data_IF_630711165544
#
_entry.id   IF_630711165544
#
_cell.length_a   1.000
_cell.length_b   1.000
_cell.length_c   1.000
_cell.angle_alpha   90.00
_cell.angle_beta   90.00
_cell.angle_gamma   90.00
#
_symmetry.space_group_name_H-M   'P 1'
#
loop_
_entity.id
_entity.type
_entity.pdbx_description
1 polymer ?
#
# COMPACT_ATOMS: atom_id res chain seq x y z
N UNK A 1 -12.49 -20.37 -35.85
CA UNK A 1 -12.67 -18.79 -35.27
C UNK A 1 -11.90 -18.71 -33.93
N UNK A 2 -10.55 -18.03 -34.22
CA UNK A 2 -9.73 -17.79 -33.34
C UNK A 2 -10.46 -16.85 -32.59
N UNK A 3 -10.72 -16.97 -31.01
CA UNK A 3 -10.80 -16.52 -30.16
C UNK A 3 -9.38 -15.42 -29.95
N UNK A 4 -9.68 -14.26 -30.00
CA UNK A 4 -8.74 -13.05 -29.66
C UNK A 4 -8.44 -13.30 -28.85
N UNK A 5 -7.22 -13.53 -28.58
CA UNK A 5 -6.86 -13.78 -27.33
C UNK A 5 -6.25 -13.10 -26.05
N UNK A 6 -7.21 -12.29 -25.31
CA UNK A 6 -7.34 -11.11 -24.71
C UNK A 6 -5.72 -11.59 -23.89
N UNK A 7 -5.04 -10.05 -24.43
CA UNK A 7 -3.17 -9.78 -23.72
C UNK A 7 -3.18 -10.25 -22.30
N UNK A 8 -2.72 -11.09 -22.23
CA UNK A 8 -2.12 -11.76 -20.31
C UNK A 8 -2.13 -10.44 -19.44
N UNK A 9 -2.16 -10.17 -18.67
CA UNK A 9 -1.94 -8.95 -17.79
C UNK A 9 -1.84 -9.43 -16.53
N UNK A 10 -0.71 -8.75 -15.67
CA UNK A 10 -0.13 -8.81 -14.45
C UNK A 10 -0.85 -7.81 -13.89
N UNK A 11 -1.54 -7.46 -13.41
CA UNK A 11 -2.14 -6.15 -12.06
C UNK A 11 -0.92 -6.34 -11.21
N UNK A 12 -0.40 -5.43 -10.64
CA UNK A 12 0.73 -4.97 -9.67
C UNK A 12 -0.16 -3.98 -8.83
N UNK A 13 -0.70 -3.83 -8.17
CA UNK A 13 -1.37 -3.00 -6.98
C UNK A 13 -0.15 -2.37 -5.98
N UNK A 14 0.75 -1.18 -5.66
CA UNK A 14 1.93 -0.82 -5.42
C UNK A 14 1.57 -0.49 -3.84
N UNK A 15 0.59 0.17 -3.41
CA UNK A 15 0.03 0.73 -2.10
C UNK A 15 -0.68 2.17 -2.96
N UNK A 16 -0.22 3.50 -2.36
CA UNK A 16 0.53 3.39 -1.44
C UNK A 16 0.53 2.84 0.02
N UNK A 17 1.34 2.55 1.24
CA UNK A 17 0.56 2.54 2.34
C UNK A 17 -0.32 3.43 3.09
N UNK A 18 -1.43 2.74 3.76
CA UNK A 18 -2.51 3.50 4.57
C UNK A 18 -3.56 4.11 3.62
N UNK A 19 -3.56 3.27 2.64
CA UNK A 19 -4.80 3.04 1.78
C UNK A 19 -5.27 2.31 1.05
N UNK A 20 -5.80 1.39 2.64
CA UNK A 20 -6.78 0.43 2.62
C UNK A 20 -6.34 -1.12 1.96
N UNK A 21 -5.16 -0.96 1.77
CA UNK A 21 -4.45 -2.20 1.09
C UNK A 21 -4.82 -3.48 1.88
N UNK A 22 -5.10 -3.50 3.00
CA UNK A 22 -5.48 -4.45 3.75
C UNK A 22 -6.80 -5.06 3.49
N UNK A 23 -7.84 -4.07 3.25
CA UNK A 23 -8.95 -4.58 2.54
C UNK A 23 -9.36 -4.97 1.07
N UNK A 24 -8.27 -4.67 0.36
CA UNK A 24 -8.35 -4.77 -0.71
C UNK A 24 -7.64 -6.18 -0.98
N UNK A 25 -6.53 -6.48 -0.42
CA UNK A 25 -6.06 -7.51 0.39
C UNK A 25 -6.86 -8.99 0.59
N UNK A 26 -7.35 -8.58 1.45
CA UNK A 26 -8.66 -9.29 2.25
C UNK A 26 -10.04 -9.92 1.18
N UNK A 27 -10.71 -9.41 0.91
CA UNK A 27 -11.80 -9.27 -0.42
C UNK A 27 -10.83 -10.02 -1.79
N UNK A 28 -9.89 -9.59 -2.05
CA UNK A 28 -8.61 -10.66 -3.41
C UNK A 28 -9.05 -12.21 -2.40
N UNK A 29 -8.91 -12.48 -1.66
CA UNK A 29 -8.17 -13.71 -0.47
C UNK A 29 -9.89 -14.50 -0.38
N UNK A 30 -10.81 -13.58 0.20
CA UNK A 30 -11.97 -14.42 0.50
C UNK A 30 -12.80 -14.36 -0.67
N UNK A 31 -12.60 -13.89 -2.22
CA UNK A 31 -13.16 -13.89 -3.15
C UNK A 31 -12.45 -14.85 -4.43
N UNK A 32 -11.52 -15.37 -4.31
CA UNK A 32 -10.76 -16.54 -5.37
C UNK A 32 -11.25 -17.06 -6.03
N UNK A 33 -12.26 -18.36 -5.68
CA UNK A 33 -12.98 -18.81 -6.69
C UNK A 33 -13.60 -18.40 -7.53
N UNK A 34 -14.20 -17.08 -7.47
CA UNK A 34 -15.16 -16.22 -7.92
C UNK A 34 -14.30 -15.74 -8.72
N UNK A 35 -13.24 -14.91 -8.38
CA UNK A 35 -11.93 -13.95 -9.52
C UNK A 35 -11.39 -15.44 -10.57
N UNK A 36 -11.20 -16.48 -10.26
CA UNK A 36 -10.82 -18.08 -11.18
C UNK A 36 -12.21 -17.93 -12.58
N UNK A 37 -13.55 -18.06 -12.03
CA UNK A 37 -14.49 -18.08 -12.62
C UNK A 37 -14.58 -16.93 -13.54
N UNK A 38 -13.96 -15.68 -13.60
CA UNK A 38 -13.59 -14.69 -14.36
C UNK A 38 -12.45 -14.66 -15.11
N UNK A 39 -11.54 -15.24 -14.98
CA UNK A 39 -9.73 -15.93 -15.22
C UNK A 39 -9.26 -14.87 -15.09
N UNK A 40 -9.06 -14.30 -13.31
CA UNK A 40 -7.96 -13.77 -12.41
C UNK A 40 -7.82 -14.85 -11.84
N UNK A 41 -6.38 -14.74 -11.54
CA UNK A 41 -5.30 -15.35 -10.34
C UNK A 41 -5.20 -14.59 -9.07
N UNK A 42 -5.47 -14.59 -7.73
CA UNK A 42 -4.96 -13.62 -6.99
C UNK A 42 -3.96 -15.22 -6.14
N UNK A 43 -2.94 -15.07 -6.70
CA UNK A 43 -2.05 -16.11 -6.12
C UNK A 43 -1.93 -16.02 -4.12
N UNK A 44 -1.15 -17.72 -3.78
CA UNK A 44 -0.96 -17.31 -2.35
C UNK A 44 0.80 -16.44 -2.14
N UNK A 45 0.45 -16.33 -1.05
CA UNK A 45 2.52 -16.02 -0.43
C UNK A 45 3.10 -17.42 -0.59
N UNK A 46 3.95 -17.40 -1.26
CA UNK A 46 5.11 -18.36 -1.63
C UNK A 46 5.64 -19.00 -0.01
N UNK A 47 6.07 -17.67 0.82
CA UNK A 47 6.92 -17.72 2.19
C UNK A 47 6.02 -16.90 2.86
N UNK A 48 6.37 -17.33 3.92
CA UNK A 48 6.20 -16.42 5.25
C UNK A 48 7.39 -15.53 6.14
N UNK A 49 6.59 -14.22 5.78
CA UNK A 49 7.60 -13.05 6.56
C UNK A 49 6.84 -12.58 7.50
N UNK A 50 7.94 -12.45 8.31
CA UNK A 50 7.62 -12.08 9.64
C UNK A 50 6.73 -11.02 10.22
N UNK A 51 6.64 -9.86 8.99
CA UNK A 51 6.53 -8.49 9.47
C UNK A 51 5.05 -8.26 8.34
N UNK A 52 5.27 -9.51 7.51
CA UNK A 52 4.08 -9.10 6.25
C UNK A 52 3.31 -9.58 6.41
N UNK A 53 1.83 -9.14 5.97
CA UNK A 53 0.65 -10.45 6.04
C UNK A 53 0.56 -11.12 4.98
N UNK A 54 0.25 -12.62 5.37
CA UNK A 54 0.13 -13.33 4.15
C UNK A 54 -0.46 -13.12 3.06
N UNK A 55 -1.32 -12.27 2.62
CA UNK A 55 -2.01 -11.47 1.56
C UNK A 55 -1.54 -10.61 0.80
N UNK A 56 -0.32 -10.44 1.16
CA UNK A 56 1.16 -9.54 0.30
C UNK A 56 1.78 -10.09 -0.54
N UNK A 57 0.55 -11.05 -1.65
CA UNK A 57 1.21 -12.05 -2.48
C UNK A 57 2.64 -11.42 -3.21
N UNK A 58 2.92 -9.77 -3.21
CA UNK A 58 4.18 -9.64 -3.91
C UNK A 58 4.85 -9.32 -2.99
N UNK A 59 4.91 -9.66 -1.77
CA UNK A 59 6.04 -9.29 -1.04
C UNK A 59 7.31 -9.77 -1.54
N UNK A 60 7.44 -10.63 -2.05
CA UNK A 60 8.89 -11.58 -2.61
C UNK A 60 9.84 -10.71 -3.26
N UNK A 61 8.99 -9.60 -4.24
CA UNK A 61 9.56 -9.05 -5.04
C UNK A 61 10.43 -7.31 -4.44
N UNK A 62 10.24 -7.75 -2.78
CA UNK A 62 10.74 -6.59 -2.06
C UNK A 62 11.14 -7.46 -1.02
N UNK A 63 11.08 -8.40 -0.83
CA UNK A 63 11.60 -9.16 0.97
C UNK A 63 12.89 -8.98 0.91
N UNK A 64 13.26 -8.96 2.25
CA UNK A 64 14.82 -9.15 2.86
C UNK A 64 14.62 -10.14 3.93
N UNK A 65 15.78 -11.17 3.56
CA UNK A 65 15.64 -12.51 3.95
C UNK A 65 17.11 -12.34 4.84
N UNK A 66 17.35 -13.04 6.25
CA UNK A 66 17.51 -12.85 7.43
C UNK A 66 18.44 -14.41 7.73
N UNK A 67 19.07 -14.40 8.08
CA UNK A 67 19.76 -15.96 8.86
C UNK A 67 19.33 -15.81 9.83
N UNK A 68 19.68 -17.35 10.57
CA UNK A 68 19.88 -17.17 12.41
C UNK A 68 20.90 -16.28 12.85
N UNK A 69 21.79 -16.00 12.50
CA UNK A 69 23.02 -14.99 12.57
C UNK A 69 23.05 -13.99 12.63
N UNK A 70 21.76 -13.37 11.81
CA UNK A 70 21.19 -11.74 11.91
C UNK A 70 21.75 -11.15 10.53
N UNK A 71 22.50 -11.97 9.63
CA UNK A 71 23.05 -11.52 8.31
C UNK A 71 21.96 -11.55 7.36
N UNK A 72 22.44 -10.72 6.19
CA UNK A 72 20.98 -10.93 4.98
C UNK A 72 21.18 -11.87 3.94
N UNK A 73 20.41 -12.72 3.48
CA UNK A 73 20.67 -13.70 2.69
C UNK A 73 19.96 -13.57 1.61
N UNK A 74 21.40 -12.74 0.79
CA UNK A 74 20.76 -12.20 -0.96
C UNK A 74 20.35 -13.32 -1.92
N UNK A 75 21.05 -14.06 -1.45
CA UNK A 75 20.89 -15.62 -2.11
C UNK A 75 19.51 -16.13 -2.14
N UNK A 76 19.12 -16.36 -1.08
CA UNK A 76 17.44 -16.48 -0.73
C UNK A 76 16.59 -15.25 -1.02
N UNK A 77 16.86 -14.24 -0.87
CA UNK A 77 15.92 -13.06 -1.79
C UNK A 77 15.84 -13.48 -3.35
N UNK A 78 16.84 -14.17 -4.22
CA UNK A 78 17.37 -14.47 -5.02
C UNK A 78 16.39 -15.59 -5.52
N UNK A 79 16.14 -16.26 -4.76
CA UNK A 79 15.71 -17.82 -4.71
C UNK A 79 13.81 -17.56 -4.81
N UNK A 80 13.76 -16.68 -3.38
CA UNK A 80 12.12 -16.34 -3.56
C UNK A 80 11.80 -15.53 -4.58
N UNK A 81 12.73 -14.51 -5.16
CA UNK A 81 12.52 -13.87 -6.60
C UNK A 81 12.35 -14.60 -7.84
N UNK A 82 12.79 -15.61 -7.88
CA UNK A 82 12.63 -16.64 -9.21
C UNK A 82 11.72 -17.45 -8.86
N UNK A 83 11.00 -18.00 -7.62
CA UNK A 83 10.22 -18.78 -7.46
C UNK A 83 9.05 -18.21 -7.31
N UNK A 84 8.87 -16.92 -7.05
CA UNK A 84 7.39 -15.93 -6.87
C UNK A 84 7.27 -15.51 -8.84
N UNK A 85 8.65 -15.46 -9.80
CA UNK A 85 8.17 -15.07 -11.25
C UNK A 85 7.60 -16.68 -11.71
N UNK A 86 8.16 -17.70 -10.93
CA UNK A 86 8.11 -19.12 -11.61
C UNK A 86 6.12 -19.27 -11.59
N UNK A 87 5.54 -18.59 -10.11
CA UNK A 87 4.29 -18.71 -9.92
C UNK A 87 3.35 -17.99 -11.34
N UNK A 88 4.49 -16.86 -11.39
CA UNK A 88 3.30 -15.44 -11.81
C UNK A 88 2.62 -16.89 -13.74
N UNK A 89 4.09 -17.14 -14.01
CA UNK A 89 4.58 -17.52 -15.17
C UNK A 89 3.22 -19.23 -15.12
N UNK A 90 3.03 -19.97 -14.17
CA UNK A 90 2.21 -21.42 -13.84
C UNK A 90 0.91 -20.65 -13.80
N UNK A 91 0.63 -19.46 -12.77
CA UNK A 91 -0.96 -18.85 -13.09
C UNK A 91 -1.18 -18.26 -14.69
N UNK A 92 -0.63 -17.61 -15.65
CA UNK A 92 -0.50 -17.74 -16.80
C UNK A 92 -0.68 -18.84 -17.49
N UNK A 93 -0.20 -19.99 -16.98
CA UNK A 93 -1.03 -20.95 -18.18
C UNK A 93 -2.47 -21.51 -17.49
N UNK A 94 -2.91 -21.13 -17.02
CA UNK A 94 -4.71 -21.11 -16.64
C UNK A 94 -5.45 -20.19 -17.17
N UNK A 95 -4.97 -18.97 -16.34
CA UNK A 95 -6.22 -17.42 -16.04
C UNK A 95 -4.92 -16.53 -17.33
N UNK A 96 -6.00 -15.12 -17.38
CA UNK A 96 -5.41 -14.38 -18.11
C UNK A 96 -5.20 -13.03 -17.78
N UNK A 97 -5.57 -13.09 -16.13
CA UNK A 97 -5.03 -12.45 -15.15
C UNK A 97 -4.33 -12.63 -14.05
N UNK A 98 -3.49 -11.54 -13.51
CA UNK A 98 -3.05 -12.40 -12.74
C UNK A 98 -2.80 -10.91 -11.58
N UNK A 99 -3.06 -11.03 -10.62
CA UNK A 99 -3.31 -9.66 -9.34
C UNK A 99 -2.72 -10.45 -8.41
N UNK A 100 -1.36 -9.26 -8.35
CA UNK A 100 -0.09 -9.26 -7.02
C UNK A 100 -0.16 -7.80 -6.13
N UNK A 101 -0.21 -7.92 -4.99
CA UNK A 101 -0.43 -6.90 -3.82
C UNK A 101 0.64 -6.77 -2.77
N UNK A 102 1.15 -5.82 -2.82
CA UNK A 102 2.15 -5.52 -1.78
C UNK A 102 2.52 -3.57 -1.99
N UNK A 103 1.66 -2.80 -0.83
CA UNK A 103 2.05 -1.46 -0.47
C UNK A 103 3.39 -0.86 0.32
N UNK A 104 4.49 -2.27 -0.08
CA UNK A 104 5.76 -1.73 0.53
C UNK A 104 6.93 -1.43 -0.62
N UNK A 105 6.04 -2.31 -1.56
CA UNK A 105 6.77 -1.73 -3.27
C UNK A 105 6.65 -0.31 -3.92
N UNK A 106 5.68 0.60 -3.38
CA UNK A 106 6.18 2.03 -3.26
C UNK A 106 6.95 2.51 -2.65
N UNK A 107 7.53 2.17 -1.62
CA UNK A 107 8.85 2.42 -0.56
C UNK A 107 9.85 2.40 -1.31
N UNK A 108 10.21 0.73 -1.38
CA UNK A 108 11.40 0.20 -2.56
C UNK A 108 11.26 0.84 -3.55
N UNK A 109 10.61 1.61 -4.31
CA UNK A 109 11.34 1.72 -5.76
C UNK A 109 11.71 2.80 -5.24
N UNK A 110 11.83 3.42 -4.27
CA UNK A 110 12.42 4.48 -4.13
C UNK A 110 13.62 4.55 -3.22
N UNK A 111 14.23 3.85 -2.58
CA UNK A 111 14.82 3.51 -1.60
C UNK A 111 15.53 2.30 -2.46
N UNK A 112 15.48 0.87 -2.25
CA UNK A 112 15.87 0.08 -1.95
C UNK A 112 15.61 -1.07 -3.33
N UNK A 113 14.96 -1.01 -4.20
CA UNK A 113 14.51 -1.95 -5.53
C UNK A 113 14.35 -1.15 -6.75
N UNK A 114 15.16 0.32 -6.78
CA UNK A 114 15.24 0.81 -8.03
C UNK A 114 14.90 0.10 -9.54
N UNK A 115 15.38 -0.98 -9.82
CA UNK A 115 15.44 -1.81 -10.93
C UNK A 115 14.49 -2.84 -10.91
N UNK A 116 13.65 -2.95 -10.23
CA UNK A 116 12.30 -3.80 -10.00
C UNK A 116 11.59 -3.90 -11.06
N UNK A 117 11.05 -3.08 -11.37
CA UNK A 117 10.33 -2.65 -12.58
C UNK A 117 10.76 -2.83 -13.32
N UNK A 118 11.99 -2.67 -14.40
CA UNK A 118 12.72 -3.31 -15.28
C UNK A 118 13.07 -4.44 -15.23
N UNK A 119 13.25 -5.25 -14.04
CA UNK A 119 13.34 -6.59 -14.24
C UNK A 119 11.84 -7.31 -14.50
N UNK A 120 11.20 -6.86 -14.15
CA UNK A 120 9.54 -7.52 -13.95
C UNK A 120 9.04 -6.99 -15.69
N UNK A 121 9.12 -5.86 -16.12
CA UNK A 121 9.26 -5.50 -17.56
C UNK A 121 9.85 -6.74 -18.87
N UNK A 122 11.45 -7.06 -18.22
CA UNK A 122 12.22 -7.65 -19.01
C UNK A 122 11.58 -8.89 -19.34
N UNK A 123 11.43 -9.97 -17.74
CA UNK A 123 10.20 -11.28 -17.34
C UNK A 123 8.97 -10.96 -18.49
N UNK A 124 8.25 -9.68 -18.49
CA UNK A 124 6.60 -9.67 -19.08
C UNK A 124 6.92 -9.60 -20.72
N UNK A 125 8.00 -9.17 -21.11
CA UNK A 125 8.05 -9.03 -22.68
C UNK A 125 8.74 -10.28 -22.94
N UNK A 126 9.32 -11.23 -22.41
CA UNK A 126 10.07 -12.53 -22.91
C UNK A 126 8.41 -13.70 -22.66
N UNK A 127 7.51 -13.33 -21.59
CA UNK A 127 6.73 -14.49 -21.36
C UNK A 127 5.21 -14.08 -21.57
N UNK A 128 5.34 -12.42 -22.63
CA UNK A 128 4.33 -11.95 -23.60
C UNK A 128 3.11 -11.75 -22.59
N UNK A 129 3.13 -11.07 -21.58
CA UNK A 129 2.17 -10.36 -20.58
C UNK A 129 2.14 -9.08 -20.34
N UNK A 130 1.60 -8.27 -20.34
CA UNK A 130 1.77 -6.82 -20.00
C UNK A 130 1.74 -6.37 -18.84
N UNK A 131 2.11 -5.31 -17.92
CA UNK A 131 2.08 -5.14 -16.56
C UNK A 131 1.36 -3.94 -16.60
N UNK A 132 -0.28 -3.95 -15.74
CA UNK A 132 -0.25 -2.72 -15.22
C UNK A 132 -0.43 -2.55 -13.55
N UNK A 133 0.23 -1.13 -13.34
CA UNK A 133 0.31 -0.67 -12.50
C UNK A 133 -0.73 0.30 -11.76
N UNK A 134 -0.77 -0.20 -10.14
CA UNK A 134 -2.35 -0.02 -9.63
C UNK A 134 -1.49 1.11 -8.36
N UNK A 135 -2.21 1.96 -8.24
CA UNK A 135 -1.40 2.93 -6.96
C UNK A 135 -2.88 3.97 -6.43
N UNK A 136 -3.15 3.69 -5.19
CA UNK A 136 -4.01 4.95 -4.79
C UNK A 136 -3.37 6.10 -3.50
N UNK A 137 -3.37 7.43 -4.57
CA UNK A 137 -2.36 8.22 -3.85
C UNK A 137 -3.34 8.88 -2.51
N UNK A 138 -2.54 9.09 -1.83
CA UNK A 138 -3.21 9.67 0.02
C UNK A 138 -2.92 10.85 0.04
N UNK A 139 -3.42 11.90 0.04
CA UNK A 139 -2.87 13.41 0.51
C UNK A 139 -1.85 12.99 1.71
N UNK A 140 -0.68 14.02 1.14
CA UNK A 140 0.38 13.82 1.96
C UNK A 140 0.33 14.19 3.81
N UNK A 141 -0.44 14.88 4.10
CA UNK A 141 -0.52 14.89 5.40
C UNK A 141 -1.09 13.86 5.96
N UNK A 142 -2.29 13.61 5.97
CA UNK A 142 -3.33 12.23 5.95
C UNK A 142 -2.27 10.83 5.76
N UNK A 143 -1.14 11.08 4.67
CA UNK A 143 -0.53 9.83 4.78
C UNK A 143 0.82 10.13 5.89
N UNK A 144 0.95 10.93 6.44
CA UNK A 144 2.13 11.17 7.12
C UNK A 144 1.77 11.10 8.59
N UNK A 145 0.79 11.36 9.20
CA UNK A 145 -0.28 11.27 10.03
C UNK A 145 -0.82 9.90 10.52
N UNK A 146 -1.17 8.99 9.45
CA UNK A 146 -1.57 7.81 9.45
C UNK A 146 -0.09 6.91 9.55
N UNK A 147 1.14 7.38 8.95
CA UNK A 147 1.81 6.94 9.16
C UNK A 147 2.86 6.78 10.56
N UNK A 148 2.63 8.04 10.80
CA UNK A 148 3.42 7.93 12.58
C UNK A 148 2.41 7.18 13.56
N UNK A 149 1.06 7.54 13.21
CA UNK A 149 0.17 6.82 14.25
C UNK A 149 0.62 4.93 14.27
N UNK A 150 0.57 5.00 13.05
CA UNK A 150 0.91 3.20 12.87
C UNK A 150 2.38 2.84 13.70
N UNK A 151 3.04 3.64 13.33
CA UNK A 151 4.67 3.15 13.83
C UNK A 151 4.50 3.28 15.49
N UNK A 152 3.87 4.30 16.06
CA UNK A 152 3.51 4.25 17.62
C UNK A 152 2.84 3.11 17.80
N UNK A 153 1.80 2.92 17.38
CA UNK A 153 1.07 1.48 17.95
C UNK A 153 1.86 0.64 17.58
N UNK A 154 2.71 0.17 16.71
CA UNK A 154 3.57 -0.57 16.36
C UNK A 154 4.76 -0.77 16.97
N UNK A 155 5.17 -0.29 17.69
CA UNK A 155 6.69 -0.02 18.19
C UNK A 155 7.73 -1.00 17.66
N UNK A 156 8.01 -0.69 16.70
CA UNK A 156 8.89 -1.38 15.84
C UNK A 156 10.35 -0.93 15.55
N UNK A 157 10.26 0.53 15.78
CA UNK A 157 11.47 1.45 15.68
C UNK A 157 11.59 2.42 16.17
N UNK A 158 12.30 3.55 16.10
CA UNK A 158 13.04 4.79 16.66
C UNK A 158 11.56 5.87 16.93
N UNK A 159 10.45 5.24 15.36
CA UNK A 159 9.70 6.29 15.10
C UNK A 159 8.28 6.29 16.47
N UNK A 160 8.55 5.18 16.72
CA UNK A 160 7.04 4.97 17.84
C UNK A 160 7.49 5.80 18.97
N UNK A 161 8.21 6.64 19.69
CA UNK A 161 8.79 7.36 20.24
C UNK A 161 8.31 8.73 20.23
N UNK A 162 8.81 9.01 18.86
CA UNK A 162 9.16 10.48 18.57
C UNK A 162 7.34 11.23 18.35
N UNK A 163 7.39 12.20 18.73
CA UNK A 163 6.14 13.27 18.66
C UNK A 163 6.12 13.63 17.28
N UNK A 164 4.66 13.84 16.96
CA UNK A 164 4.46 13.91 15.54
C UNK A 164 4.78 15.28 14.66
N UNK A 165 5.36 16.09 15.32
CA UNK A 165 6.00 17.27 15.00
C UNK A 165 7.77 16.62 14.89
N UNK A 166 8.42 15.84 16.18
CA UNK A 166 9.73 15.03 15.71
C UNK A 166 9.63 14.59 14.56
N UNK A 167 8.51 13.59 13.93
CA UNK A 167 8.36 12.44 12.75
C UNK A 167 8.15 13.75 11.61
N UNK A 168 7.42 14.82 11.78
CA UNK A 168 7.55 15.52 10.17
C UNK A 168 8.53 15.65 9.68
N UNK A 169 9.33 16.46 11.05
CA UNK A 169 10.44 17.08 10.66
C UNK A 169 11.70 16.02 10.18
N UNK A 170 11.82 14.75 10.66
CA UNK A 170 11.89 13.78 9.84
C UNK A 170 12.00 12.94 9.03
N UNK A 171 10.72 12.83 8.19
CA UNK A 171 10.01 12.87 7.48
C UNK A 171 10.28 13.87 5.70
N UNK A 172 10.60 14.87 6.43
CA UNK A 172 10.88 16.53 5.32
C UNK A 172 12.85 15.67 4.93
N UNK A 173 13.70 15.22 5.75
CA UNK A 173 14.64 15.38 5.44
C UNK A 173 14.92 14.06 4.88
N UNK A 174 14.59 12.96 4.80
CA UNK A 174 14.50 11.31 5.61
C UNK A 174 13.68 10.46 4.06
N UNK A 175 12.63 10.87 4.09
CA UNK A 175 11.63 10.48 3.15
C UNK A 175 10.67 11.06 2.00
N UNK A 176 11.34 12.50 1.89
CA UNK A 176 10.49 13.46 1.19
C UNK A 176 9.80 12.63 -0.45
N UNK A 177 10.87 11.01 -0.74
CA UNK A 177 10.83 10.86 -2.32
C UNK A 177 9.45 10.09 -2.06
N UNK A 178 9.04 9.60 -0.45
CA UNK A 178 6.99 9.23 -0.76
C UNK A 178 6.77 9.62 -0.75
N UNK A 179 6.93 10.85 -0.88
CA UNK A 179 5.21 12.26 -0.82
C UNK A 179 5.64 13.14 -1.82
N UNK A 180 6.88 13.02 -3.08
CA UNK A 180 6.65 13.06 -4.53
C UNK A 180 6.63 12.06 -5.24
N UNK A 181 4.81 12.56 -5.52
CA UNK A 181 4.33 11.50 -6.62
C UNK A 181 4.50 11.65 -7.76
N UNK A 182 4.38 12.85 -8.37
CA UNK A 182 4.99 13.12 -9.90
C UNK A 182 6.24 12.33 -10.19
N UNK A 183 6.94 12.63 -10.01
CA UNK A 183 8.71 12.27 -9.80
C UNK A 183 8.58 10.47 -9.75
N UNK A 184 7.63 10.10 -8.84
CA UNK A 184 7.88 8.48 -9.15
C UNK A 184 7.00 7.70 -10.12
N UNK A 185 5.84 8.53 -10.28
CA UNK A 185 5.03 8.00 -11.36
C UNK A 185 5.75 7.68 -12.69
N UNK A 186 5.97 9.11 -12.68
CA UNK A 186 7.01 9.42 -14.27
C UNK A 186 8.22 8.01 -14.43
N UNK A 187 9.17 7.50 -13.54
CA UNK A 187 9.70 6.63 -13.16
C UNK A 187 9.08 5.60 -13.43
N UNK A 188 8.44 5.42 -12.91
CA UNK A 188 7.39 3.88 -13.30
C UNK A 188 6.66 3.96 -14.68
N UNK A 189 6.36 5.32 -15.15
CA UNK A 189 5.69 5.56 -16.53
C UNK A 189 6.65 4.89 -17.80
N UNK A 190 8.09 5.56 -17.12
CA UNK A 190 9.24 5.41 -18.21
C UNK A 190 8.92 3.72 -18.34
N UNK A 191 8.78 3.06 -17.68
CA UNK A 191 9.07 1.59 -17.73
C UNK A 191 8.57 1.26 -18.38
N UNK A 192 7.28 1.25 -18.10
CA UNK A 192 5.72 0.11 -17.99
C UNK A 192 4.97 0.90 -19.23
N UNK A 193 5.51 2.09 -19.09
CA UNK A 193 4.22 2.68 -20.29
C UNK A 193 3.35 3.65 -19.32
N UNK A 194 2.65 5.16 -19.80
CA UNK A 194 1.84 5.66 -19.10
C UNK A 194 0.53 4.90 -18.82
N UNK A 195 -0.12 4.66 -20.23
CA UNK A 195 -1.23 3.80 -20.37
C UNK A 195 -1.22 2.74 -19.62
N UNK A 196 -0.53 2.17 -18.55
CA UNK A 196 -0.04 1.00 -18.20
C UNK A 196 -0.22 1.53 -16.75
N UNK A 197 -0.25 2.58 -16.24
CA UNK A 197 -0.20 3.15 -15.18
C UNK A 197 -1.92 3.58 -14.63
N UNK A 198 -2.45 2.76 -13.48
CA UNK A 198 -3.85 3.15 -13.03
C UNK A 198 -3.58 4.07 -12.02
N UNK A 199 -3.63 5.35 -11.90
CA UNK A 199 -3.06 6.44 -11.08
C UNK A 199 -5.49 6.39 -10.08
N UNK A 200 -4.95 6.33 -8.97
CA UNK A 200 -6.69 6.96 -8.18
C UNK A 200 -5.96 8.06 -6.70
N UNK A 201 -7.21 8.89 -7.02
CA UNK A 201 -7.49 9.26 -5.36
C UNK A 201 -7.59 8.35 -4.12
N UNK A 202 -7.39 8.22 -3.37
CA UNK A 202 -7.50 7.50 -1.80
C UNK A 202 -8.53 8.70 -1.20
N UNK A 203 -9.63 8.41 -2.05
CA UNK A 203 -11.08 8.92 -1.39
C UNK A 203 -12.14 8.61 -1.51
N UNK A 204 -12.75 8.79 -0.79
CA UNK A 204 -14.21 8.30 -1.37
C UNK A 204 -15.12 8.78 -2.02
N UNK A 205 -15.12 10.12 -2.30
CA UNK A 205 -16.05 11.18 -3.05
C UNK A 205 -15.48 10.35 -4.52
N UNK A 206 -14.00 10.17 -4.64
CA UNK A 206 -13.19 9.83 -5.94
C UNK A 206 -13.72 8.23 -6.57
N UNK A 207 -14.31 7.25 -5.71
CA UNK A 207 -14.21 5.72 -6.02
C UNK A 207 -15.84 5.49 -6.49
N UNK A 208 -15.73 4.45 -7.26
CA UNK A 208 -16.95 3.81 -7.56
C UNK A 208 -17.65 3.34 -6.86
N UNK A 209 -18.63 3.52 -6.42
CA UNK A 209 -20.05 3.61 -5.74
C UNK A 209 -19.44 3.92 -4.13
N UNK A 210 -18.69 4.84 -4.23
CA UNK A 210 -18.14 5.34 -2.79
C UNK A 210 -17.01 4.06 -2.03
N UNK A 211 -16.93 3.20 -3.03
CA UNK A 211 -16.30 1.59 -2.16
C UNK A 211 -15.39 1.93 -3.21
N UNK A 212 -13.98 1.27 -2.13
CA UNK A 212 -12.70 1.41 -2.61
C UNK A 212 -12.11 -0.23 -3.15
N UNK A 213 -12.86 -1.21 -2.74
CA UNK A 213 -13.43 -2.02 -3.37
C UNK A 213 -14.06 -2.25 -4.29
N UNK A 214 -15.20 -1.49 -4.90
CA UNK A 214 -15.88 -1.37 -6.33
C UNK A 214 -14.51 -0.81 -7.21
N UNK A 215 -14.15 0.52 -6.49
CA UNK A 215 -13.24 0.77 -7.49
C UNK A 215 -11.76 0.43 -7.94
N UNK A 216 -10.96 -0.52 -7.32
CA UNK A 216 -9.91 -1.42 -7.81
C UNK A 216 -10.62 -2.47 -8.79
N UNK A 217 -12.14 -3.22 -8.40
CA UNK A 217 -12.37 -4.10 -9.20
C UNK A 217 -12.87 -3.37 -10.50
N UNK A 218 -13.35 -2.26 -10.32
CA UNK A 218 -13.45 -1.49 -11.58
C UNK A 218 -12.28 -1.42 -12.88
N UNK A 219 -10.85 -0.74 -11.83
CA UNK A 219 -9.82 -0.86 -12.21
C UNK A 219 -8.93 -1.88 -13.05
N UNK A 220 -9.60 -3.14 -12.31
CA UNK A 220 -8.94 -4.08 -12.89
C UNK A 220 -10.39 -4.91 -13.95
N UNK A 221 -11.12 -4.41 -14.61
CA UNK A 221 -11.71 -4.49 -15.62
C UNK A 221 -13.19 -5.75 -14.75
N UNK A 222 -13.36 -5.81 -13.65
CA UNK A 222 -14.69 -6.32 -13.68
C UNK A 222 -15.60 -5.39 -12.41
N UNK A 223 -16.77 -5.85 -12.18
CA UNK A 223 -17.65 -5.40 -11.29
C UNK A 223 -18.08 -6.22 -10.25
N UNK A 224 -17.85 -5.73 -8.89
CA UNK A 224 -18.78 -6.57 -8.11
C UNK A 224 -20.18 -6.56 -7.89
N UNK A 225 -20.32 -7.82 -8.09
CA UNK A 225 -21.81 -8.47 -8.66
C UNK A 225 -22.11 -8.84 -7.17
N UNK A 226 -23.34 -10.14 -7.13
CA UNK A 226 -23.96 -10.53 -5.81
C UNK A 226 -23.14 -11.76 -5.44
N UNK A 227 -22.13 -12.41 -6.55
CA UNK A 227 -21.05 -13.86 -6.43
C UNK A 227 -19.90 -13.37 -5.50
N UNK A 228 -19.77 -12.27 -5.59
CA UNK A 228 -18.99 -11.72 -4.90
C UNK A 228 -19.12 -11.69 -2.98
N UNK A 229 -18.52 -12.29 -2.09
CA UNK A 229 -18.48 -12.16 -1.33
C UNK A 229 -18.15 -10.55 -0.22
N UNK A 230 -19.22 -9.74 0.16
CA UNK A 230 -18.52 -8.35 0.93
C UNK A 230 -18.04 -8.73 1.73
N UNK A 231 -16.98 -8.04 1.94
CA UNK A 231 -16.29 -8.00 3.71
C UNK A 231 -17.20 -7.88 4.72
N UNK A 232 -16.99 -7.92 5.81
CA UNK A 232 -17.65 -7.57 6.95
C UNK A 232 -16.80 -6.30 7.53
N UNK A 233 -17.30 -5.49 7.98
CA UNK A 233 -16.57 -4.11 8.45
C UNK A 233 -15.41 -4.44 9.45
N UNK A 234 -14.18 -4.68 9.03
CA UNK A 234 -13.34 -4.74 9.53
C UNK A 234 -12.58 -2.94 10.52
N UNK A 235 -12.71 -3.28 12.05
CA UNK A 235 -12.61 -2.64 12.89
C UNK A 235 -11.13 -1.79 12.67
N UNK A 236 -10.34 -1.66 11.72
CA UNK A 236 -9.13 -1.26 11.48
C UNK A 236 -8.85 -0.08 12.07
N UNK A 237 -9.63 0.45 13.48
CA UNK A 237 -9.75 1.47 14.28
C UNK A 237 -8.16 2.31 14.20
N UNK A 238 -8.30 3.04 13.67
CA UNK A 238 -7.25 4.29 14.32
C UNK A 238 -7.20 4.93 15.55
N UNK A 239 -5.81 4.56 16.14
CA UNK A 239 -5.55 5.22 17.93
C UNK A 239 -6.12 6.88 18.04
N UNK A 240 -6.90 7.69 18.35
CA UNK A 240 -7.34 8.90 19.09
C UNK A 240 -6.34 10.04 19.01
N UNK A 241 -6.34 10.76 19.16
CA UNK A 241 -4.71 11.52 19.93
C UNK A 241 -4.06 11.21 21.40
N UNK A 242 -5.36 11.50 21.89
CA UNK A 242 -4.93 10.95 23.52
C UNK A 242 -4.32 9.81 23.67
N UNK A 243 -4.99 8.73 22.79
CA UNK A 243 -4.24 7.25 23.16
C UNK A 243 -3.08 6.92 22.27
N UNK A 244 -2.98 7.81 21.58
CA UNK A 244 -1.76 7.59 20.90
C UNK A 244 -0.51 8.09 21.35
N UNK A 245 -1.20 9.70 22.06
CA UNK A 245 0.07 9.89 22.94
C UNK A 245 0.58 8.64 23.73
N UNK A 246 -0.61 8.49 24.99
CA UNK A 246 -0.42 7.07 25.96
C UNK A 246 0.49 6.15 25.39
N UNK A 247 -0.08 5.60 24.15
CA UNK A 247 1.31 4.30 23.68
C UNK A 247 2.33 5.07 23.48
N UNK A 248 2.43 6.28 22.78
CA UNK A 248 4.45 6.74 22.37
C UNK A 248 4.66 6.97 23.95
N UNK A 249 3.93 7.72 25.06
CA UNK A 249 4.90 7.82 26.24
C UNK A 249 5.20 6.36 26.49
N UNK A 250 4.07 5.37 26.40
CA UNK A 250 4.34 3.75 26.88
C UNK A 250 5.25 2.84 26.25
N UNK A 251 5.37 3.54 24.82
CA UNK A 251 6.68 2.91 24.34
C UNK A 251 8.06 3.47 24.39
N UNK A 252 8.61 4.80 25.41
CA UNK A 252 9.73 5.21 26.49
C UNK A 252 10.20 4.53 27.18
N UNK A 253 8.71 3.32 28.04
CA UNK A 253 9.16 2.62 29.34
C UNK A 253 10.48 2.13 29.45
N UNK A 254 11.16 2.07 30.27
CA UNK A 254 12.09 1.06 30.49
C UNK A 254 11.79 0.23 31.57
N UNK A 255 10.39 0.20 31.62
CA UNK A 255 10.16 -0.95 32.76
C UNK A 255 8.85 -1.59 31.99
N UNK A 256 8.35 -1.59 31.34
CA UNK A 256 7.37 -2.33 30.35
C UNK A 256 7.82 -3.13 29.70
N UNK A 257 7.78 -4.39 29.73
CA UNK A 257 8.28 -5.21 28.62
C UNK A 257 7.33 -4.92 27.67
N UNK A 258 7.54 -6.08 26.53
CA UNK A 258 7.04 -6.09 25.13
C UNK A 258 5.31 -6.59 25.15
N UNK A 259 5.14 -7.37 25.94
CA UNK A 259 3.92 -8.28 26.31
C UNK A 259 3.41 -7.28 27.13
N UNK A 260 3.78 -6.35 27.98
CA UNK A 260 2.60 -5.64 28.55
C UNK A 260 2.66 -4.33 27.77
N UNK A 261 3.35 -3.91 27.01
CA UNK A 261 3.22 -2.70 25.85
C UNK A 261 2.20 -3.08 24.55
N UNK A 262 2.09 -4.27 24.48
CA UNK A 262 1.31 -5.20 23.23
C UNK A 262 -0.51 -5.47 24.08
N UNK A 263 -0.16 -5.21 25.67
CA UNK A 263 -1.60 -5.81 26.04
C UNK A 263 -2.02 -4.55 26.36
N UNK A 264 -1.20 -3.14 26.60
CA UNK A 264 -1.58 -1.64 26.57
C UNK A 264 -2.20 -1.28 25.14
N UNK A 265 -1.76 -1.50 24.00
CA UNK A 265 -1.94 -1.60 22.76
C UNK A 265 -3.78 -2.19 22.90
N UNK A 266 -3.74 -3.11 22.40
CA UNK A 266 -5.21 -3.42 22.81
C UNK A 266 -6.11 -2.73 23.50
N UNK A 267 -6.08 -2.57 24.83
CA UNK A 267 -7.16 -1.94 25.70
C UNK A 267 -7.17 -0.11 25.47
N UNK A 268 -6.51 0.29 24.61
CA UNK A 268 -5.85 1.78 24.20
C UNK A 268 -6.56 1.68 22.60
N UNK A 269 -7.08 0.85 22.14
CA UNK A 269 -8.05 0.54 20.77
C UNK A 269 -9.21 0.37 21.28
N UNK A 270 -9.45 -0.30 22.09
CA UNK A 270 -11.11 -0.55 22.92
C UNK A 270 -11.78 0.99 23.33
N UNK A 271 -11.03 1.41 23.92
CA UNK A 271 -11.12 3.48 24.46
C UNK A 271 -11.07 4.01 23.43
N UNK A 272 -10.40 4.01 22.13
CA UNK A 272 -10.04 4.94 21.05
C UNK A 272 -11.53 4.75 20.38
N UNK A 273 -12.23 3.51 20.78
CA UNK A 273 -13.57 3.61 19.67
C UNK A 273 -14.76 4.41 20.33
N UNK A 274 -14.34 4.95 21.37
CA UNK A 274 -15.69 6.08 22.44
C UNK A 274 -15.48 7.00 21.97
N UNK A 275 -14.05 7.06 22.02
CA UNK A 275 -13.44 8.69 21.99
C UNK A 275 -12.89 9.68 20.44
N UNK A 276 -13.13 8.30 18.94
CA UNK A 276 -13.22 8.46 17.99
C UNK A 276 -14.07 10.18 17.30
N UNK A 277 -15.09 10.15 18.22
CA UNK A 277 -16.23 10.49 17.70
C UNK A 277 -16.32 11.92 18.39
N UNK A 278 -15.39 12.49 19.06
CA UNK A 278 -14.75 13.63 19.79
C UNK A 278 -13.86 14.48 18.61
N UNK A 279 -14.62 15.94 18.45
CA UNK A 279 -13.91 16.82 17.46
C UNK A 279 -12.61 17.09 17.54
N UNK A 280 -11.98 16.56 18.95
CA UNK A 280 -10.05 17.24 18.73
C UNK A 280 -9.74 15.92 18.40
N UNK A 281 -9.09 15.46 16.72
CA UNK A 281 -8.36 14.70 16.21
C UNK A 281 -7.11 14.89 15.76
N UNK A 282 -6.95 16.37 15.90
CA UNK A 282 -5.69 16.86 15.00
C UNK A 282 -4.00 16.87 15.62
N UNK A 283 -3.31 16.02 15.25
CA UNK A 283 -2.30 15.51 15.61
C UNK A 283 -1.10 16.83 15.25
N UNK A 284 -1.66 17.58 15.06
CA UNK A 284 -0.59 18.40 14.49
C UNK A 284 -1.28 20.08 14.18
N UNK A 285 -0.56 21.10 14.06
CA UNK A 285 -1.31 22.60 14.17
C UNK A 285 -1.93 22.43 12.53
N UNK A 286 -2.82 23.20 12.29
CA UNK A 286 -3.04 23.07 10.68
C UNK A 286 -2.35 23.98 9.86
N UNK A 287 -1.63 25.19 10.59
CA UNK A 287 -0.13 25.75 9.69
C UNK A 287 0.77 25.11 9.04
N UNK A 288 1.11 23.87 10.63
CA UNK A 288 1.94 22.59 10.17
C UNK A 288 2.10 22.05 9.18
N UNK A 289 0.68 21.43 9.35
CA UNK A 289 -0.15 20.98 7.84
C UNK A 289 -0.40 21.44 6.55
N UNK A 290 -0.21 22.69 6.26
CA UNK A 290 -0.44 23.56 5.47
C UNK A 290 0.52 23.48 4.57
N UNK A 291 1.96 24.14 5.39
CA UNK A 291 2.98 24.58 5.07
C UNK A 291 4.15 22.98 4.72
N UNK A 292 3.43 21.66 5.51
CA UNK A 292 3.89 20.69 4.81
C UNK A 292 3.04 20.13 3.11
N UNK A 293 1.91 20.14 2.94
CA UNK A 293 1.27 20.25 1.69
C UNK A 293 1.96 21.29 0.83
N UNK A 294 2.24 22.56 0.69
CA UNK A 294 2.72 23.74 0.27
C UNK A 294 4.03 23.06 -0.61
N UNK A 295 4.76 22.12 -0.01
CA UNK A 295 6.11 21.44 -0.46
C UNK A 295 5.63 20.56 -1.31
N UNK A 296 4.69 20.21 -1.82
CA UNK A 296 4.10 19.02 -3.00
C UNK A 296 3.13 19.78 -3.47
N UNK A 297 2.28 20.84 -3.90
CA UNK A 297 1.39 21.75 -4.40
C UNK A 297 1.43 21.34 -6.06
N UNK A 298 2.85 21.81 -6.52
CA UNK A 298 3.97 21.80 -7.82
C UNK A 298 3.11 19.82 -8.10
N UNK A 299 3.75 19.39 -7.64
CA UNK A 299 3.83 17.75 -7.51
C UNK A 299 2.05 17.26 -7.90
N UNK A 300 1.37 17.82 -6.74
CA UNK A 300 0.35 17.37 -6.97
C UNK A 300 -0.80 17.89 -8.06
N UNK A 301 -0.48 18.69 -8.06
CA UNK A 301 -1.34 19.83 -9.77
C UNK A 301 -0.86 19.05 -11.09
N UNK A 302 0.95 18.45 -10.75
CA UNK A 302 1.17 18.05 -12.18
C UNK A 302 0.44 16.71 -12.36
N UNK A 303 0.02 15.63 -11.14
CA UNK A 303 -0.41 14.47 -11.05
C UNK A 303 -1.96 14.70 -11.46
N UNK A 304 -2.42 15.71 -11.43
CA UNK A 304 -3.92 15.51 -11.59
C UNK A 304 -4.01 15.62 -13.02
N UNK A 305 -3.44 16.50 -13.58
CA UNK A 305 -3.54 16.79 -14.96
C UNK A 305 -2.64 15.72 -15.93
N UNK A 306 -1.58 15.13 -15.49
CA UNK A 306 -1.15 14.60 -16.46
C UNK A 306 -1.57 12.98 -15.84
N UNK A 307 -1.70 12.43 -15.11
CA UNK A 307 -1.59 11.45 -14.75
C UNK A 307 -3.12 10.77 -14.06
N UNK A 308 -4.01 11.42 -14.01
CA UNK A 308 -5.83 11.65 -13.63
C UNK A 308 -6.63 12.30 -15.17
N UNK A 309 -6.47 13.19 -15.02
CA UNK A 309 -6.65 14.29 -16.58
C UNK A 309 -8.39 14.68 -16.00
N UNK A 310 -8.61 14.60 -15.14
CA UNK A 310 -10.24 15.05 -15.33
C UNK A 310 -10.38 16.28 -15.01
N UNK A 311 -9.88 17.30 -14.63
CA UNK A 311 -9.84 18.68 -14.44
C UNK A 311 -10.03 18.59 -13.08
N UNK A 312 -10.01 18.13 -12.39
CA UNK A 312 -10.18 18.10 -10.51
C UNK A 312 -8.80 18.13 -9.96
N UNK A 313 -8.45 18.99 -8.52
CA UNK A 313 -7.28 18.95 -8.55
C UNK A 313 -7.08 17.04 -7.29
N UNK A 314 -5.74 17.01 -7.57
CA UNK A 314 -5.58 15.47 -6.79
C UNK A 314 -6.20 15.55 -5.72
N UNK A 315 -6.11 16.80 -4.89
CA UNK A 315 -6.70 16.39 -3.38
C UNK A 315 -7.90 17.88 -3.08
N UNK A 316 -9.06 17.52 -2.70
CA UNK A 316 -9.81 18.49 -2.19
C UNK A 316 -9.09 19.08 -0.93
N UNK A 317 -9.32 20.82 -0.56
CA UNK A 317 -8.74 21.40 0.35
C UNK A 317 -9.94 21.24 1.33
N UNK A 318 -10.89 20.03 1.79
CA UNK A 318 -11.87 19.63 2.69
C UNK A 318 -10.65 18.90 3.38
#
# INVERSE_FOLDING_TARGET
LERNKAMKTLYLHIGTTKTATTSIQRFLEENKDVLQKYGYCFPDSLHVYPRANKRRNAHFLVAKVWDADGSRNQSKEKEYFEEGLQQIRTAFGTYDHVILTDESIWHALSYSKKSLLQELKKEADEQKYQIKVIVYLRRQDGLLISRWNQEVKQNFNSVAVMTCEEYLAASEKKEKKIYQYAQKLDEIAAVIGKNNLIVRRFSPKSWKDGSIIHDFMHEIGLDVTEEFQELEESENLRLDKNTTEIKRILNKSEFLTEKEISYFRRFLKEISKDYIKEENTEMLAKEELQQFLELYAKENERVAEEYIGDGQPLFSNE
#
